data_IF_309230732229
#
_entry.id   IF_309230732229
#
_cell.length_a   1.000
_cell.length_b   1.000
_cell.length_c   1.000
_cell.angle_alpha   90.00
_cell.angle_beta   90.00
_cell.angle_gamma   90.00
#
_symmetry.space_group_name_H-M   'P 1'
#
loop_
_entity.id
_entity.type
_entity.pdbx_description
1 polymer ?
#
# COMPACT_ATOMS: atom_id res chain seq x y z
N UNK A 1 2.50 -14.39 10.32
CA UNK A 1 2.61 -13.62 8.96
C UNK A 1 3.93 -13.21 8.73
N UNK A 2 4.77 -13.22 7.47
CA UNK A 2 5.96 -12.96 6.87
C UNK A 2 5.92 -11.58 6.72
N UNK A 3 7.25 -10.48 6.95
CA UNK A 3 6.80 -9.48 6.17
C UNK A 3 8.31 -8.88 6.00
N UNK A 4 8.54 -8.49 4.77
CA UNK A 4 9.79 -7.95 4.88
C UNK A 4 10.61 -6.73 5.48
N UNK A 5 9.07 -5.79 5.34
CA UNK A 5 9.99 -4.78 6.10
C UNK A 5 9.81 -4.86 7.75
N UNK A 6 10.04 -3.42 8.23
CA UNK A 6 10.09 -3.73 9.94
C UNK A 6 8.31 -3.45 10.02
N UNK A 7 7.58 -3.22 9.90
CA UNK A 7 6.31 -2.58 9.56
C UNK A 7 4.91 -3.40 9.04
N UNK A 8 3.86 -3.73 9.50
CA UNK A 8 3.12 -5.05 8.74
C UNK A 8 2.16 -3.37 7.88
N UNK A 9 2.18 -4.20 6.57
CA UNK A 9 1.26 -3.47 5.89
C UNK A 9 2.05 -2.36 4.64
N UNK A 10 3.26 -2.27 5.01
CA UNK A 10 4.25 -1.90 4.23
C UNK A 10 4.25 -1.39 3.04
N UNK A 11 3.31 -2.32 2.18
CA UNK A 11 3.45 -2.23 0.40
C UNK A 11 2.20 -1.24 0.21
N UNK A 12 1.27 -0.74 1.22
CA UNK A 12 0.65 0.02 0.90
C UNK A 12 1.15 1.29 1.73
N UNK A 13 1.50 1.38 3.07
CA UNK A 13 1.90 2.82 3.38
C UNK A 13 3.08 3.08 3.35
N UNK A 14 3.82 2.22 2.44
CA UNK A 14 5.13 3.20 1.76
C UNK A 14 5.33 3.34 0.27
N UNK A 15 4.16 3.14 0.00
CA UNK A 15 4.09 3.43 -1.62
C UNK A 15 3.34 4.67 -2.13
N UNK A 16 2.37 4.86 -0.90
CA UNK A 16 2.12 6.08 -0.67
C UNK A 16 0.94 6.40 -1.96
N UNK A 17 0.38 5.79 -1.76
CA UNK A 17 -1.31 6.09 -2.63
C UNK A 17 -2.30 5.15 -1.91
N UNK A 18 -3.05 5.86 -1.13
CA UNK A 18 -4.33 5.06 -0.35
C UNK A 18 -5.56 4.32 -1.46
N UNK A 19 -5.52 4.94 -2.37
CA UNK A 19 -6.82 4.37 -2.99
C UNK A 19 -8.15 4.98 -2.69
N UNK A 20 -9.36 4.74 -3.31
CA UNK A 20 -10.17 5.04 -2.37
C UNK A 20 -10.97 3.88 -2.11
N UNK A 21 -11.31 3.81 -0.49
CA UNK A 21 -12.03 2.75 0.20
C UNK A 21 -13.54 3.10 0.05
N UNK A 22 -14.02 2.40 -0.96
CA UNK A 22 -15.30 2.08 -1.68
C UNK A 22 -16.57 1.92 -0.01
N UNK A 23 -17.71 2.49 -0.10
CA UNK A 23 -18.25 2.52 0.65
C UNK A 23 -19.22 0.75 0.81
N UNK A 24 -18.75 0.03 -0.50
CA UNK A 24 -19.17 -0.81 -0.40
C UNK A 24 -18.09 -2.27 0.80
N UNK A 25 -19.33 -2.56 1.46
CA UNK A 25 -18.72 -3.47 2.53
C UNK A 25 -18.07 -4.70 2.53
N UNK A 26 -16.63 -4.86 2.98
CA UNK A 26 -15.59 -5.30 2.67
C UNK A 26 -16.65 -7.73 2.80
N UNK A 27 -15.76 -8.11 1.95
CA UNK A 27 -16.22 -9.54 1.75
C UNK A 27 -16.41 -10.21 3.11
N UNK A 28 -14.88 -10.15 3.79
CA UNK A 28 -14.80 -10.93 5.04
C UNK A 28 -15.51 -10.05 6.34
N UNK A 29 -16.13 -10.52 7.55
CA UNK A 29 -16.36 -9.52 8.72
C UNK A 29 -15.07 -9.43 9.26
N UNK A 30 -13.51 -9.95 9.31
CA UNK A 30 -12.58 -9.42 10.51
C UNK A 30 -12.32 -8.42 9.25
N UNK A 31 -12.18 -8.40 8.19
CA UNK A 31 -11.95 -6.83 7.03
C UNK A 31 -13.15 -5.94 7.37
N UNK A 32 -14.14 -5.64 7.51
CA UNK A 32 -14.98 -4.96 8.29
C UNK A 32 -14.82 -3.99 9.68
N UNK A 33 -14.78 -5.46 10.58
CA UNK A 33 -13.70 -5.21 12.08
C UNK A 33 -12.92 -4.08 11.70
N UNK A 34 -12.07 -4.57 11.04
CA UNK A 34 -10.69 -3.45 10.76
C UNK A 34 -11.12 -2.00 9.94
N UNK A 35 -11.94 -1.95 8.92
CA UNK A 35 -12.86 -1.37 8.31
C UNK A 35 -13.53 -0.14 9.61
N UNK A 36 -14.33 -0.39 10.22
CA UNK A 36 -14.85 0.03 11.66
C UNK A 36 -13.72 0.72 12.35
N UNK A 37 -12.53 -0.13 12.55
CA UNK A 37 -11.65 0.43 13.74
C UNK A 37 -10.77 1.83 12.94
N UNK A 38 -10.71 1.30 11.48
CA UNK A 38 -9.74 2.62 10.86
C UNK A 38 -11.08 3.87 10.48
N UNK A 39 -12.19 3.51 10.99
CA UNK A 39 -12.82 5.20 10.87
C UNK A 39 -13.32 5.16 12.65
N UNK A 40 -13.31 4.06 13.16
CA UNK A 40 -13.23 4.87 15.02
C UNK A 40 -12.00 5.52 15.58
N UNK A 41 -10.55 5.50 14.71
CA UNK A 41 -9.48 6.21 15.36
C UNK A 41 -9.02 7.39 14.46
N UNK A 42 -10.45 7.99 13.01
CA UNK A 42 -10.09 8.81 12.26
C UNK A 42 -8.96 8.35 11.22
N UNK A 43 -8.52 7.46 11.32
CA UNK A 43 -7.96 6.57 9.84
C UNK A 43 -8.25 6.68 8.49
N UNK A 44 -9.76 6.82 8.85
CA UNK A 44 -10.87 6.02 7.53
C UNK A 44 -11.79 7.57 7.40
N UNK A 45 -11.75 8.91 6.76
CA UNK A 45 -12.68 9.68 6.30
C UNK A 45 -13.14 9.78 5.14
N UNK A 46 -14.33 9.83 5.37
CA UNK A 46 -15.02 10.51 3.99
C UNK A 46 -14.62 9.56 2.66
N UNK A 47 -14.52 8.01 2.82
CA UNK A 47 -13.62 7.43 2.14
C UNK A 47 -12.15 6.91 1.91
N UNK A 48 -11.37 8.30 2.52
CA UNK A 48 -10.45 8.32 2.08
C UNK A 48 -9.60 7.76 3.49
N UNK A 49 -8.10 7.11 3.01
CA UNK A 49 -7.55 6.54 4.28
C UNK A 49 -6.29 7.61 4.62
N UNK A 50 -6.01 7.85 5.65
CA UNK A 50 -4.65 8.30 6.31
C UNK A 50 -3.49 7.38 6.34
N UNK A 51 -3.21 7.26 5.20
CA UNK A 51 -1.99 5.68 5.30
C UNK A 51 -0.99 5.70 6.16
N UNK A 52 -0.29 6.98 7.08
CA UNK A 52 0.13 7.16 8.13
C UNK A 52 -0.19 5.86 9.45
N UNK A 53 -1.38 6.24 9.41
CA UNK A 53 -2.25 5.34 10.35
C UNK A 53 -2.54 4.03 10.25
N UNK A 54 -2.43 3.73 9.00
CA UNK A 54 -2.55 2.25 8.57
C UNK A 54 -1.67 1.03 9.00
N UNK A 55 -1.19 1.29 9.23
CA UNK A 55 0.41 -0.11 9.74
C UNK A 55 0.05 0.23 11.22
N UNK A 56 0.29 1.00 12.08
CA UNK A 56 0.30 1.05 13.62
C UNK A 56 -0.66 0.51 13.81
N UNK A 57 -2.33 1.05 13.26
CA UNK A 57 -3.94 0.62 13.49
C UNK A 57 -3.54 -1.39 12.96
N UNK A 58 -2.98 -1.57 11.91
CA UNK A 58 -3.32 -3.15 11.53
C UNK A 58 -2.18 -3.93 12.54
N UNK A 59 -0.86 -3.33 12.87
CA UNK A 59 -0.18 -3.79 14.11
C UNK A 59 -1.07 -4.23 14.78
N UNK A 60 -1.63 -3.37 15.60
CA UNK A 60 -2.28 -3.23 17.18
C UNK A 60 -3.49 -4.42 16.68
N UNK A 61 -4.37 -4.47 15.63
CA UNK A 61 -5.58 -5.68 15.14
C UNK A 61 -5.17 -6.94 14.87
N UNK A 62 -3.27 -6.72 14.51
CA UNK A 62 -2.38 -8.57 14.71
C UNK A 62 -2.27 -8.86 15.50
N UNK A 63 -1.73 -8.06 16.67
CA UNK A 63 -1.61 -8.15 17.97
C UNK A 63 -2.79 -8.71 19.09
N UNK A 64 -4.00 -7.67 18.38
CA UNK A 64 -5.28 -8.73 19.21
C UNK A 64 -5.42 -9.62 18.98
N UNK A 65 -5.21 -10.25 17.99
CA UNK A 65 -5.50 -11.82 17.47
C UNK A 65 -4.33 -12.23 17.37
N UNK A 66 -3.25 -11.75 18.49
CA UNK A 66 -2.35 -12.99 18.78
C UNK A 66 -1.28 -13.28 17.51
N UNK A 67 -1.51 -12.88 16.50
CA UNK A 67 -1.02 -13.00 15.33
C UNK A 67 0.89 -13.69 15.07
N UNK A 68 1.67 -14.27 14.94
CA UNK A 68 2.42 -14.41 15.19
C UNK A 68 3.43 -13.42 13.78
N UNK A 69 3.92 -12.18 14.29
CA UNK A 69 4.74 -11.73 13.08
C UNK A 69 6.03 -11.79 12.91
N UNK A 70 6.63 -12.11 12.09
CA UNK A 70 8.22 -12.07 11.44
C UNK A 70 8.29 -10.60 10.98
N UNK A 71 8.41 -9.74 11.23
CA UNK A 71 8.70 -8.40 10.13
C UNK A 71 10.43 -9.02 10.35
N UNK A 72 10.85 -7.73 9.11
CA UNK A 72 12.05 -7.78 8.62
C UNK A 72 12.86 -8.93 8.28
N UNK A 73 12.47 -9.65 7.39
CA UNK A 73 12.13 -11.23 7.52
C UNK A 73 12.40 -11.64 5.54
N UNK A 74 13.30 -12.15 5.18
CA UNK A 74 13.23 -12.20 3.84
C UNK A 74 12.86 -13.38 3.41
N UNK A 75 11.84 -13.85 1.92
CA UNK A 75 11.31 -14.95 1.69
C UNK A 75 12.70 -15.45 0.64
N UNK A 76 13.20 -16.38 1.13
CA UNK A 76 14.13 -16.82 -0.16
C UNK A 76 13.58 -17.71 -1.16
N UNK A 77 12.49 -19.06 -0.56
CA UNK A 77 12.18 -19.75 -1.44
C UNK A 77 11.03 -20.85 -0.62
N UNK A 78 10.18 -21.06 -1.25
CA UNK A 78 8.78 -21.82 -0.81
C UNK A 78 8.00 -22.84 -1.83
N UNK A 79 7.41 -23.57 -0.86
CA UNK A 79 6.91 -24.72 -1.84
C UNK A 79 5.27 -24.56 -1.34
N UNK A 80 4.37 -26.07 -1.08
CA UNK A 80 2.83 -25.93 -0.68
C UNK A 80 2.98 -25.63 0.96
N UNK A 81 4.14 -26.07 1.33
CA UNK A 81 4.01 -26.41 2.74
C UNK A 81 5.66 -26.22 3.82
N UNK A 82 6.47 -26.04 2.77
CA UNK A 82 7.72 -25.11 3.89
C UNK A 82 7.65 -23.70 2.88
N UNK A 83 8.74 -22.54 4.07
CA UNK A 83 9.04 -21.52 3.57
C UNK A 83 10.28 -21.58 4.55
N UNK A 84 11.32 -21.40 2.92
CA UNK A 84 12.60 -20.74 3.38
C UNK A 84 13.07 -19.13 3.82
N UNK A 85 13.28 -19.15 5.23
CA UNK A 85 13.57 -17.57 5.40
C UNK A 85 14.91 -17.47 5.57
N UNK A 86 15.20 -15.76 5.79
CA UNK A 86 16.54 -15.12 6.30
C UNK A 86 15.81 -14.04 7.04
N UNK A 87 15.82 -14.23 8.32
CA UNK A 87 16.02 -12.96 9.48
C UNK A 87 16.93 -12.79 10.43
N UNK A 88 17.07 -11.88 11.02
CA UNK A 88 18.37 -11.71 12.30
C UNK A 88 18.94 -12.87 13.33
N UNK A 89 17.66 -14.17 12.91
CA UNK A 89 18.87 -15.34 13.59
C UNK A 89 19.30 -16.23 12.49
N UNK A 90 19.11 -15.53 11.24
CA UNK A 90 19.68 -15.95 9.91
C UNK A 90 18.85 -17.15 9.46
N UNK A 91 19.22 -18.51 8.29
CA UNK A 91 18.48 -18.98 8.10
C UNK A 91 17.83 -19.91 8.47
N UNK A 92 16.36 -19.69 8.45
CA UNK A 92 15.72 -21.07 8.94
C UNK A 92 14.32 -21.55 8.15
N UNK A 93 13.92 -22.62 7.99
CA UNK A 93 12.50 -23.14 7.74
C UNK A 93 11.41 -23.11 8.28
N UNK A 94 10.22 -22.79 7.68
CA UNK A 94 9.36 -22.86 8.96
C UNK A 94 8.39 -23.72 7.96
N UNK A 95 7.39 -25.09 9.02
CA UNK A 95 6.55 -25.43 7.85
C UNK A 95 4.82 -25.07 8.43
N UNK A 96 3.88 -25.21 7.28
CA UNK A 96 2.60 -25.00 7.49
C UNK A 96 1.86 -25.52 6.87
N UNK A 97 0.34 -26.10 7.48
CA UNK A 97 -0.51 -26.72 6.58
C UNK A 97 -1.10 -26.04 5.12
N UNK A 98 -0.75 -24.22 5.33
CA UNK A 98 -1.00 -23.40 4.17
C UNK A 98 -0.10 -22.13 3.97
N UNK A 99 0.28 -22.06 2.82
CA UNK A 99 1.21 -20.75 2.89
C UNK A 99 0.17 -19.82 1.85
N UNK A 100 -0.17 -19.14 2.26
CA UNK A 100 -0.71 -17.71 1.41
C UNK A 100 0.26 -16.75 1.51
N UNK A 101 0.95 -16.79 -0.28
CA UNK A 101 1.15 -15.86 -1.05
C UNK A 101 0.62 -14.21 -1.22
N UNK A 102 0.68 -13.27 -0.28
CA UNK A 102 -0.04 -11.99 -0.21
C UNK A 102 0.82 -11.02 -0.87
N UNK A 103 1.97 -11.32 -1.64
CA UNK A 103 3.05 -10.30 -1.45
C UNK A 103 2.65 -9.79 -2.92
N UNK A 104 2.92 -8.83 -3.37
CA UNK A 104 2.35 -7.61 -4.32
C UNK A 104 2.99 -8.55 -5.91
N UNK A 105 1.80 -8.64 -6.69
CA UNK A 105 2.94 -8.84 -7.94
C UNK A 105 2.01 -7.77 -8.84
N UNK A 106 3.55 -7.54 -9.64
CA UNK A 106 3.56 -6.58 -10.54
C UNK A 106 3.33 -6.67 -12.21
N UNK A 107 2.94 -7.61 -12.47
CA UNK A 107 2.21 -8.33 -13.73
C UNK A 107 1.38 -7.11 -14.30
N UNK A 108 1.06 -7.24 -15.67
CA UNK A 108 0.37 -6.11 -16.90
C UNK A 108 0.35 -5.02 -16.34
N UNK A 109 1.05 -4.43 -15.95
CA UNK A 109 1.11 -2.85 -15.73
C UNK A 109 0.45 -2.23 -14.64
N UNK A 110 0.38 -3.32 -13.31
CA UNK A 110 0.18 -2.93 -12.25
C UNK A 110 0.66 -2.17 -11.37
N UNK A 111 2.43 -2.20 -11.84
CA UNK A 111 3.29 -1.52 -10.88
C UNK A 111 2.71 0.27 -11.15
N UNK A 112 3.07 0.50 -9.39
CA UNK A 112 3.48 2.30 -9.55
C UNK A 112 3.92 2.17 -8.47
N UNK A 113 4.27 3.77 -8.69
CA UNK A 113 5.33 4.75 -7.73
C UNK A 113 4.65 5.58 -7.36
N UNK A 114 4.08 5.92 -5.97
CA UNK A 114 3.52 7.15 -5.45
C UNK A 114 4.14 8.15 -4.90
N UNK A 115 3.68 9.01 -4.76
CA UNK A 115 4.47 10.24 -3.58
C UNK A 115 3.57 11.23 -2.81
N UNK A 116 3.66 11.72 -1.64
CA UNK A 116 2.96 12.68 -0.77
C UNK A 116 3.13 13.87 -1.41
N UNK A 117 2.15 14.51 -1.86
CA UNK A 117 1.91 16.05 -1.95
C UNK A 117 1.52 16.86 -0.98
N UNK A 118 1.81 17.96 -0.78
CA UNK A 118 0.98 19.04 0.43
C UNK A 118 0.45 20.03 -0.63
N UNK A 119 -0.61 21.07 -0.11
CA UNK A 119 -1.42 21.79 -0.81
C UNK A 119 -1.16 23.14 0.33
N UNK A 120 -1.49 24.33 -0.20
CA UNK A 120 -1.83 24.89 0.63
C UNK A 120 -3.39 25.73 1.07
N UNK A 121 -4.35 25.15 -0.16
CA UNK A 121 -5.80 25.38 -0.13
C UNK A 121 -6.22 23.91 -0.45
N UNK A 122 -7.35 23.52 -0.11
CA UNK A 122 -8.80 22.52 -0.91
C UNK A 122 -9.30 23.39 -2.29
N UNK A 123 -9.55 22.81 -3.11
CA UNK A 123 -9.63 21.03 -3.31
C UNK A 123 -8.74 20.64 -4.19
N UNK A 124 -8.45 19.43 -3.54
CA UNK A 124 -7.44 18.42 -4.73
C UNK A 124 -7.40 18.42 -5.73
N UNK A 125 -7.35 18.51 -7.47
CA UNK A 125 -7.44 18.08 -8.75
C UNK A 125 -7.70 16.36 -8.39
N UNK A 126 -8.59 15.77 -8.36
CA UNK A 126 -8.02 14.09 -8.65
C UNK A 126 -8.24 14.14 -9.90
N UNK A 127 -8.05 12.40 -10.06
CA UNK A 127 -8.22 11.89 -11.53
C UNK A 127 -6.87 11.99 -12.17
N UNK A 128 -6.66 11.63 -13.37
CA UNK A 128 -5.33 11.65 -14.57
C UNK A 128 -5.13 12.79 -15.10
N UNK A 129 -4.12 13.08 -15.45
CA UNK A 129 -3.44 14.26 -15.24
C UNK A 129 -2.32 13.99 -16.44
N UNK A 130 -2.44 13.06 -17.75
CA UNK A 130 -1.43 12.65 -18.16
C UNK A 130 -1.06 11.56 -17.63
N UNK A 131 0.16 10.94 -17.33
CA UNK A 131 0.75 10.11 -16.74
C UNK A 131 0.79 9.69 -15.22
N UNK A 132 0.21 11.49 -14.83
CA UNK A 132 -0.12 11.03 -13.42
C UNK A 132 -1.73 11.08 -13.13
N UNK A 133 -1.65 10.35 -11.84
CA UNK A 133 -3.03 9.91 -11.15
C UNK A 133 -3.13 10.32 -9.80
N UNK A 134 -4.05 11.40 -9.66
CA UNK A 134 -4.07 12.22 -8.38
C UNK A 134 -5.55 11.85 -7.42
N UNK A 135 -5.10 11.46 -5.91
CA UNK A 135 -6.03 11.84 -4.71
C UNK A 135 -5.86 12.04 -4.03
N UNK A 136 -7.19 12.82 -3.38
CA UNK A 136 -7.21 13.66 -2.30
C UNK A 136 -6.47 12.62 -0.90
N UNK A 137 -6.08 12.86 -0.18
CA UNK A 137 -5.81 12.11 1.42
C UNK A 137 -7.30 12.57 2.43
N UNK A 138 -6.97 11.91 3.44
CA UNK A 138 -8.29 11.90 4.34
C UNK A 138 -7.87 13.03 5.53
N UNK A 139 -7.07 13.45 5.18
CA UNK A 139 -6.37 15.01 6.34
C UNK A 139 -6.49 16.56 5.27
N UNK A 140 -7.28 17.13 5.80
CA UNK A 140 -6.69 18.92 5.01
C UNK A 140 -5.56 19.06 4.03
N UNK A 141 -5.37 19.04 3.07
CA UNK A 141 -4.20 19.47 2.16
C UNK A 141 -2.96 18.10 1.82
N UNK A 142 -3.45 17.50 2.39
CA UNK A 142 -3.19 15.44 2.33
C UNK A 142 -3.23 15.43 0.78
N UNK A 143 -2.56 15.15 -0.28
CA UNK A 143 -2.77 14.54 -1.18
C UNK A 143 -1.88 13.58 -1.75
N UNK A 144 -1.89 13.03 -3.02
CA UNK A 144 -1.31 11.63 -3.59
C UNK A 144 -1.10 11.93 -4.84
N UNK A 145 -0.43 11.44 -5.53
CA UNK A 145 0.03 11.17 -7.00
C UNK A 145 0.89 9.85 -6.78
N UNK A 146 0.51 8.92 -8.51
CA UNK A 146 1.16 7.89 -8.86
C UNK A 146 1.35 8.25 -10.17
N UNK A 147 2.18 7.28 -10.38
CA UNK A 147 2.85 7.21 -11.67
C UNK A 147 2.83 6.03 -12.23
N UNK A 148 1.90 5.11 -13.16
CA UNK A 148 2.42 3.47 -13.76
C UNK A 148 3.71 3.41 -14.75
N UNK A 149 4.16 2.25 -13.91
CA UNK A 149 5.17 1.63 -14.44
C UNK A 149 5.37 0.44 -14.96
N UNK A 150 6.20 0.20 -16.24
CA UNK A 150 6.49 -1.74 -16.58
C UNK A 150 7.10 -2.10 -15.60
N UNK A 151 6.38 -3.28 -15.58
CA UNK A 151 6.96 -4.62 -14.51
C UNK A 151 8.70 -4.64 -14.35
N UNK A 152 8.96 -4.61 -15.14
CA UNK A 152 11.09 -4.58 -15.17
C UNK A 152 11.53 -3.40 -14.58
N UNK A 153 10.97 -2.01 -14.56
CA UNK A 153 11.23 -1.06 -14.17
C UNK A 153 11.72 -1.18 -12.99
N UNK A 154 12.85 -0.51 -13.05
CA UNK A 154 14.23 -0.08 -11.81
C UNK A 154 13.94 1.32 -10.75
N UNK A 155 14.68 1.39 -9.08
CA UNK A 155 14.63 2.37 -9.19
C UNK A 155 15.12 3.45 -9.62
N UNK A 156 16.14 3.54 -10.08
CA UNK A 156 16.62 4.62 -10.66
C UNK A 156 15.60 5.38 -12.19
N UNK A 157 15.02 4.36 -12.76
CA UNK A 157 14.18 5.03 -13.84
C UNK A 157 12.94 5.41 -13.61
N UNK A 158 12.23 4.56 -12.70
CA UNK A 158 11.21 4.94 -11.73
C UNK A 158 10.94 6.27 -11.05
N UNK A 159 12.02 6.90 -10.31
CA UNK A 159 12.07 8.00 -9.88
C UNK A 159 12.22 9.09 -10.83
N UNK A 160 13.03 8.83 -11.74
CA UNK A 160 13.43 9.68 -12.77
C UNK A 160 12.34 10.16 -14.13
N UNK A 161 11.79 8.82 -13.96
CA UNK A 161 10.25 9.36 -14.45
C UNK A 161 9.09 10.06 -13.84
N UNK A 162 9.03 9.91 -12.65
CA UNK A 162 8.33 10.80 -11.61
C UNK A 162 8.68 11.74 -11.94
N UNK A 163 9.93 12.18 -11.30
CA UNK A 163 10.39 13.72 -11.10
C UNK A 163 10.37 14.22 -12.91
N UNK A 164 10.59 13.73 -13.97
CA UNK A 164 10.39 14.45 -15.09
C UNK A 164 8.77 14.46 -15.52
N UNK A 165 8.17 13.85 -14.96
CA UNK A 165 6.24 13.81 -15.36
C UNK A 165 6.19 15.15 -14.44
N UNK A 166 6.70 15.12 -13.25
CA UNK A 166 5.94 15.81 -11.88
C UNK A 166 6.56 17.55 -12.58
N UNK A 167 7.91 17.27 -13.48
CA UNK A 167 8.50 18.98 -13.99
C UNK A 167 7.43 19.10 -14.95
N UNK A 168 7.15 18.63 -15.65
CA UNK A 168 6.53 18.80 -16.93
C UNK A 168 4.69 18.62 -16.42
N UNK A 169 4.47 19.19 -15.60
CA UNK A 169 2.95 18.47 -15.42
C UNK A 169 2.00 19.81 -15.49
N UNK A 170 0.74 19.65 -15.60
CA UNK A 170 -0.11 20.92 -16.18
C UNK A 170 0.19 22.08 -15.38
N UNK A 171 -0.89 23.23 -15.66
CA UNK A 171 -0.41 24.00 -15.12
C UNK A 171 -1.73 24.13 -13.86
N UNK A 172 -2.86 23.17 -14.04
CA UNK A 172 -3.69 22.99 -12.54
C UNK A 172 -3.02 22.19 -11.61
N UNK A 173 -2.46 22.11 -11.38
CA UNK A 173 -1.17 20.95 -10.59
C UNK A 173 -0.06 21.97 -10.02
N UNK A 174 0.11 23.21 -10.80
CA UNK A 174 1.10 24.32 -10.42
C UNK A 174 1.22 24.33 -8.76
N UNK A 175 0.32 24.66 -8.11
CA UNK A 175 0.25 24.97 -6.77
C UNK A 175 0.52 23.98 -5.65
N UNK A 176 0.59 22.48 -6.39
CA UNK A 176 0.88 21.71 -5.51
C UNK A 176 2.27 21.12 -5.52
N UNK A 177 2.71 20.85 -3.97
CA UNK A 177 4.18 20.68 -3.48
C UNK A 177 4.38 19.07 -3.66
N UNK A 178 5.45 18.75 -4.30
CA UNK A 178 5.90 17.10 -3.59
C UNK A 178 6.69 17.53 -2.48
N UNK A 179 6.04 16.45 -2.19
CA UNK A 179 6.60 15.75 -0.72
C UNK A 179 7.53 14.89 -0.70
N UNK A 180 7.02 13.85 -0.55
CA UNK A 180 7.95 12.31 -0.06
C UNK A 180 7.64 11.89 -1.25
N UNK A 181 8.36 11.06 -1.56
CA UNK A 181 8.65 9.76 -2.86
C UNK A 181 8.57 8.30 -1.96
N UNK A 182 7.60 7.34 -2.64
CA UNK A 182 7.73 6.13 -2.19
C UNK A 182 8.71 5.22 -2.30
N UNK A 183 9.40 4.53 -0.81
CA UNK A 183 10.05 3.82 -0.18
C UNK A 183 9.98 2.50 -1.25
N UNK A 184 8.49 1.81 -0.92
CA UNK A 184 8.19 0.56 -2.11
C UNK A 184 7.48 0.85 -3.16
N UNK A 185 7.70 0.51 -4.30
CA UNK A 185 6.46 -0.13 -5.37
C UNK A 185 5.50 -0.40 -4.72
N UNK A 186 4.16 0.22 -5.12
CA UNK A 186 2.83 -0.32 -5.19
C UNK A 186 2.51 -0.83 -5.99
N UNK A 187 1.18 -2.14 -6.21
CA UNK A 187 0.26 -2.78 -6.98
C UNK A 187 -1.03 -2.28 -6.76
N UNK A 188 -1.02 -2.33 -8.05
CA UNK A 188 -2.87 -1.80 -8.54
C UNK A 188 -3.50 -2.60 -8.64
N UNK A 189 -3.13 -4.37 -8.01
CA UNK A 189 -4.06 -5.54 -7.41
C UNK A 189 -5.03 -5.46 -7.38
N UNK A 190 -5.36 -4.67 -5.53
CA UNK A 190 -6.04 -4.17 -5.32
C UNK A 190 -6.59 -2.58 -4.64
N UNK A 191 -7.46 -1.98 -4.88
CA UNK A 191 -7.55 -0.50 -4.87
C UNK A 191 -7.48 0.32 -3.92
N UNK A 192 -7.52 -0.74 -2.69
CA UNK A 192 -6.86 -0.12 -1.05
C UNK A 192 -6.41 -1.18 -0.27
N UNK A 193 -6.05 -0.90 0.64
CA UNK A 193 -5.61 -1.83 1.77
C UNK A 193 -6.59 -2.86 2.22
N UNK A 194 -7.64 -2.74 2.21
CA UNK A 194 -8.99 -3.34 3.13
C UNK A 194 -9.35 -4.15 2.09
N UNK A 195 -9.54 -3.70 0.41
CA UNK A 195 -9.68 -5.18 -0.07
C UNK A 195 -8.76 -6.06 -0.53
N UNK A 196 -7.40 -6.02 -0.34
CA UNK A 196 -6.62 -6.41 -0.26
C UNK A 196 -6.48 -7.57 1.40
N UNK A 197 -7.28 -6.91 2.46
CA UNK A 197 -7.00 -7.58 3.76
C UNK A 197 -8.25 -8.59 3.21
N UNK A 198 -9.30 -8.04 2.60
CA UNK A 198 -10.68 -9.15 2.48
C UNK A 198 -10.39 -10.45 1.31
N UNK A 199 -9.47 -9.95 0.03
CA UNK A 199 -9.32 -10.87 -0.63
C UNK A 199 -8.02 -12.21 0.47
N UNK A 200 -7.30 -11.66 0.87
CA UNK A 200 -6.28 -12.55 1.87
C UNK A 200 -7.07 -13.41 2.70
N UNK A 201 -7.99 -12.26 3.24
CA UNK A 201 -8.70 -13.89 4.34
C UNK A 201 -9.65 -14.80 3.89
N UNK A 202 -10.35 -14.20 2.22
CA UNK A 202 -11.21 -15.31 1.73
C UNK A 202 -10.34 -16.52 0.96
N UNK A 203 -8.74 -15.91 1.06
CA UNK A 203 -7.86 -16.99 0.28
C UNK A 203 -8.26 -16.94 -1.62
N UNK A 204 -8.69 -15.33 -2.01
CA UNK A 204 -8.59 -15.20 -3.20
C UNK A 204 -8.34 -14.39 -3.75
N UNK A 205 -6.24 -14.54 -3.57
CA UNK A 205 -5.49 -13.62 -3.96
C UNK A 205 -4.99 -14.35 -5.35
N UNK A 206 -5.45 -13.43 -6.44
CA UNK A 206 -4.55 -13.50 -7.84
C UNK A 206 -3.51 -14.48 -8.01
#
# INVERSE_FOLDING_TARGET
>A
LIEPAILVGSDFALSYFPGTVSDEAPLHPEAEAFREELAARGALHNERLHLAALSPLLSDWCLQRKLALLLNTEILEYDAHSVQIMNIHGKQTLEAEQIIDARPKYTNGRKYLGAVLSMAAPPVPEGRFGDLELCSGALPGEAYVRIFLPENCDWPEARRRLYSTWENRPEELASLKFGICGNRFGSDQFPNPLAALSAGLNKEVP
#
